data_IF_150854697585
#
_entry.id   IF_150854697585
#
_cell.length_a   1.000
_cell.length_b   1.000
_cell.length_c   1.000
_cell.angle_alpha   90.00
_cell.angle_beta   90.00
_cell.angle_gamma   90.00
#
_symmetry.space_group_name_H-M   'P 1'
#
loop_
_entity.id
_entity.type
_entity.pdbx_description
1 polymer ?
#
# COMPACT_ATOMS: atom_id res chain seq x y z
N UNK A 1 -21.40 -30.01 56.24
CA UNK A 1 -20.09 -30.86 56.72
C UNK A 1 -18.98 -30.37 55.62
N UNK A 2 -18.95 -28.97 56.51
CA UNK A 2 -17.58 -28.27 57.35
C UNK A 2 -16.79 -29.44 56.62
N UNK A 3 -15.54 -28.83 56.48
CA UNK A 3 -14.57 -27.58 57.24
C UNK A 3 -13.43 -26.80 56.66
N UNK A 4 -13.36 -25.22 56.47
CA UNK A 4 -11.82 -25.34 56.28
C UNK A 4 -11.22 -25.39 57.74
N UNK A 5 -9.72 -25.57 57.73
CA UNK A 5 -8.57 -24.55 58.41
C UNK A 5 -7.34 -23.72 57.48
N UNK A 6 -7.07 -23.08 58.01
CA UNK A 6 -6.25 -21.41 57.61
C UNK A 6 -4.88 -22.04 58.16
N UNK A 7 -3.73 -20.91 57.19
CA UNK A 7 -2.92 -20.81 56.94
C UNK A 7 -1.50 -20.98 58.50
N UNK A 8 -0.78 -20.91 58.43
CA UNK A 8 0.68 -20.64 58.87
C UNK A 8 1.90 -20.49 58.10
N UNK A 9 2.61 -18.86 58.53
CA UNK A 9 3.82 -18.45 57.68
C UNK A 9 4.68 -18.65 58.49
N UNK A 10 5.96 -19.17 58.08
CA UNK A 10 7.57 -18.71 58.71
C UNK A 10 8.63 -18.46 57.94
N UNK A 11 9.73 -18.33 57.67
CA UNK A 11 11.12 -18.52 57.73
C UNK A 11 11.57 -19.41 56.61
N UNK A 12 12.43 -17.70 56.60
CA UNK A 12 13.37 -17.94 55.18
C UNK A 12 14.49 -18.85 55.03
N UNK A 13 15.39 -19.47 54.10
CA UNK A 13 16.83 -19.64 54.02
C UNK A 13 17.19 -18.99 53.10
N UNK A 14 17.80 -17.70 53.04
CA UNK A 14 18.42 -17.49 52.01
C UNK A 14 19.86 -18.32 51.71
N UNK A 15 19.64 -19.17 50.74
CA UNK A 15 21.00 -19.71 50.50
C UNK A 15 21.99 -19.32 50.22
N UNK A 16 22.81 -18.93 51.55
CA UNK A 16 24.36 -18.43 51.64
C UNK A 16 25.30 -19.48 50.74
N UNK A 17 25.40 -19.12 49.27
CA UNK A 17 26.74 -19.78 48.60
C UNK A 17 27.83 -18.67 49.53
N UNK A 18 28.46 -19.86 50.07
CA UNK A 18 29.70 -19.83 50.62
C UNK A 18 30.80 -18.70 49.07
N UNK A 19 31.49 -17.51 50.20
CA UNK A 19 32.18 -17.02 49.33
C UNK A 19 33.48 -17.84 48.87
N UNK A 20 34.09 -18.45 48.07
CA UNK A 20 35.00 -18.90 47.55
C UNK A 20 35.75 -18.35 46.61
N UNK A 21 36.92 -18.12 46.67
CA UNK A 21 37.93 -17.14 46.12
C UNK A 21 37.66 -17.34 44.66
N UNK A 22 36.87 -16.42 44.10
CA UNK A 22 36.81 -16.09 42.32
C UNK A 22 37.80 -16.24 41.64
N UNK A 23 38.33 -17.59 41.27
CA UNK A 23 39.31 -17.85 40.54
C UNK A 23 38.64 -17.16 38.97
N UNK A 24 39.86 -16.27 38.76
CA UNK A 24 39.64 -15.54 37.56
C UNK A 24 39.36 -16.45 35.97
N UNK A 25 38.55 -16.81 35.85
CA UNK A 25 38.33 -17.75 34.94
C UNK A 25 37.88 -16.95 33.76
N UNK A 26 38.22 -16.94 32.27
CA UNK A 26 38.23 -16.88 31.49
C UNK A 26 36.81 -17.25 30.37
N UNK A 27 36.57 -18.33 31.52
CA UNK A 27 35.51 -19.17 30.68
C UNK A 27 34.44 -18.41 30.73
N UNK A 28 33.46 -18.39 29.74
CA UNK A 28 32.15 -17.63 29.45
C UNK A 28 30.83 -18.50 30.51
N UNK A 29 30.05 -17.54 30.75
CA UNK A 29 28.88 -18.10 31.36
C UNK A 29 28.03 -18.69 30.73
N UNK A 30 27.72 -20.35 31.58
CA UNK A 30 27.27 -21.19 30.50
C UNK A 30 25.66 -20.48 30.62
N UNK A 31 25.04 -20.91 29.77
CA UNK A 31 23.63 -20.43 29.33
C UNK A 31 23.05 -21.38 28.32
N UNK A 32 22.09 -21.66 27.84
CA UNK A 32 21.62 -22.31 27.08
C UNK A 32 21.38 -21.48 25.35
N UNK A 33 21.36 -19.96 25.91
CA UNK A 33 21.34 -18.67 24.59
C UNK A 33 23.10 -18.49 24.64
N UNK A 34 23.83 -18.57 25.35
CA UNK A 34 25.37 -18.05 25.45
C UNK A 34 26.09 -19.76 24.44
N UNK A 35 25.40 -20.97 24.83
CA UNK A 35 26.17 -21.80 23.63
C UNK A 35 24.93 -22.32 22.73
N UNK A 36 23.97 -21.38 22.58
CA UNK A 36 22.94 -22.04 20.91
C UNK A 36 22.20 -23.38 20.98
N UNK A 37 22.08 -23.33 22.27
CA UNK A 37 21.23 -24.97 22.36
C UNK A 37 20.07 -24.48 23.01
N UNK A 38 19.61 -23.24 22.32
CA UNK A 38 18.15 -23.35 22.36
C UNK A 38 16.89 -24.23 21.81
N UNK A 39 16.18 -24.81 22.05
CA UNK A 39 15.27 -25.86 21.62
C UNK A 39 14.40 -25.42 20.34
N UNK A 40 15.23 -25.85 18.87
CA UNK A 40 14.83 -25.21 17.74
C UNK A 40 13.92 -26.29 17.02
N UNK A 41 12.81 -26.29 16.51
CA UNK A 41 12.60 -27.33 15.30
C UNK A 41 13.32 -27.12 14.12
N UNK A 42 13.74 -28.35 13.72
CA UNK A 42 14.62 -28.18 12.51
C UNK A 42 13.88 -28.95 11.35
N UNK A 43 12.60 -28.55 10.78
CA UNK A 43 11.96 -28.70 9.27
C UNK A 43 12.71 -29.31 8.39
N UNK A 44 12.88 -30.47 8.21
CA UNK A 44 13.83 -31.15 6.93
C UNK A 44 12.57 -31.23 6.22
N UNK A 45 12.57 -30.67 4.77
CA UNK A 45 11.60 -30.94 3.61
C UNK A 45 12.24 -32.14 2.97
N UNK A 46 11.10 -32.80 3.33
CA UNK A 46 11.56 -34.13 2.35
C UNK A 46 10.65 -34.17 1.51
N UNK A 47 10.60 -34.87 0.34
CA UNK A 47 9.77 -34.73 -0.88
C UNK A 47 8.30 -34.94 -1.16
N UNK A 48 7.89 -36.21 -0.15
CA UNK A 48 6.52 -36.18 0.41
C UNK A 48 5.76 -35.03 0.71
N UNK A 49 6.43 -34.52 1.94
CA UNK A 49 5.85 -33.56 2.54
C UNK A 49 5.51 -32.28 1.33
N UNK A 50 6.32 -31.59 0.85
CA UNK A 50 6.39 -31.01 -0.45
C UNK A 50 5.56 -31.19 -0.90
N UNK A 51 5.24 -32.02 -1.93
CA UNK A 51 4.20 -32.69 -2.87
C UNK A 51 2.83 -32.38 -2.37
N UNK A 52 2.57 -33.35 -1.03
CA UNK A 52 1.34 -33.07 -0.29
C UNK A 52 0.70 -31.23 0.05
N UNK A 53 2.22 -30.94 0.39
CA UNK A 53 1.52 -29.63 0.41
C UNK A 53 1.07 -28.36 -0.75
N UNK A 54 2.21 -28.63 -1.88
CA UNK A 54 1.64 -28.53 -3.04
C UNK A 54 0.20 -28.88 -4.00
N UNK A 55 -0.11 -30.31 -3.47
CA UNK A 55 -1.38 -30.67 -4.10
C UNK A 55 -2.65 -29.79 -3.19
N UNK A 56 -2.45 -29.72 -1.86
CA UNK A 56 -3.18 -28.63 -0.92
C UNK A 56 -3.62 -27.35 -1.60
N UNK A 57 -2.47 -26.65 -1.72
CA UNK A 57 -2.47 -25.23 -2.50
C UNK A 57 -3.21 -25.25 -3.53
N UNK A 58 -2.69 -26.08 -4.34
CA UNK A 58 -3.56 -26.12 -5.81
C UNK A 58 -4.91 -26.69 -5.61
N UNK A 59 -5.41 -28.13 -4.77
CA UNK A 59 -7.15 -27.97 -4.66
C UNK A 59 -7.63 -26.47 -4.26
N UNK A 60 -6.74 -25.85 -3.49
CA UNK A 60 -7.84 -24.59 -2.85
C UNK A 60 -7.88 -23.54 -3.98
N UNK A 61 -6.35 -23.46 -4.84
CA UNK A 61 -6.05 -22.33 -5.52
C UNK A 61 -7.02 -22.25 -6.99
N UNK A 62 -6.67 -23.37 -7.32
CA UNK A 62 -7.60 -23.93 -9.00
C UNK A 62 -9.29 -23.13 -8.50
N UNK A 63 -9.35 -23.49 -7.58
CA UNK A 63 -11.24 -23.35 -7.33
C UNK A 63 -11.16 -21.88 -7.29
N UNK A 64 -10.54 -21.35 -6.55
CA UNK A 64 -10.47 -19.74 -6.17
C UNK A 64 -10.17 -19.08 -7.69
N UNK A 65 -8.88 -19.14 -8.26
CA UNK A 65 -9.02 -19.41 -9.33
C UNK A 65 -9.88 -18.92 -10.56
N UNK A 66 -10.61 -20.02 -10.79
CA UNK A 66 -11.91 -20.21 -11.93
C UNK A 66 -12.90 -19.55 -11.03
N UNK A 67 -13.15 -19.00 -9.79
CA UNK A 67 -14.19 -18.31 -9.64
C UNK A 67 -13.88 -16.59 -9.71
N UNK A 68 -12.68 -15.95 -9.16
CA UNK A 68 -11.84 -15.01 -10.24
C UNK A 68 -11.96 -14.99 -11.52
N UNK A 69 -11.76 -15.34 -12.62
CA UNK A 69 -11.66 -15.77 -13.78
C UNK A 69 -13.40 -15.19 -14.11
N UNK A 70 -14.11 -16.20 -13.85
CA UNK A 70 -15.51 -15.47 -14.06
C UNK A 70 -15.88 -14.52 -13.60
N UNK A 71 -15.77 -14.41 -12.30
CA UNK A 71 -16.14 -12.80 -11.87
C UNK A 71 -14.69 -11.69 -12.97
N UNK A 72 -13.83 -11.80 -13.46
CA UNK A 72 -13.17 -10.99 -14.24
C UNK A 72 -14.30 -11.18 -15.30
N UNK A 73 -14.60 -12.07 -16.15
CA UNK A 73 -15.15 -12.02 -17.80
C UNK A 73 -16.43 -12.04 -17.63
N UNK A 74 -16.82 -11.88 -16.45
CA UNK A 74 -17.87 -10.88 -16.53
C UNK A 74 -18.33 -9.27 -16.11
N UNK A 75 -16.83 -8.65 -16.33
CA UNK A 75 -16.77 -6.95 -16.43
C UNK A 75 -17.01 -6.67 -17.38
N UNK A 76 -17.69 -6.01 -18.59
CA UNK A 76 -17.89 -5.09 -19.51
C UNK A 76 -17.00 -3.77 -19.06
N UNK A 77 -15.94 -3.62 -19.83
CA UNK A 77 -15.02 -2.22 -20.11
C UNK A 77 -15.18 -1.76 -21.84
N UNK A 78 -15.59 -0.60 -21.79
CA UNK A 78 -15.63 0.00 -23.23
C UNK A 78 -14.70 1.48 -22.91
N UNK A 79 -12.74 1.01 -23.59
CA UNK A 79 -12.40 1.86 -23.76
C UNK A 79 -12.21 2.61 -25.21
N UNK A 80 -12.22 4.11 -24.65
CA UNK A 80 -12.11 4.90 -26.43
C UNK A 80 -11.39 6.02 -26.08
N UNK A 81 -10.48 6.01 -27.05
CA UNK A 81 -9.41 7.13 -27.34
C UNK A 81 -9.88 8.62 -27.61
N UNK A 82 -10.19 9.34 -27.23
CA UNK A 82 -10.21 10.97 -27.38
C UNK A 82 -9.24 11.89 -28.23
N UNK A 83 -8.35 11.68 -27.53
CA UNK A 83 -7.35 12.91 -28.14
C UNK A 83 -7.05 13.06 -29.37
N UNK A 84 -7.29 11.85 -30.16
CA UNK A 84 -7.49 12.13 -31.56
C UNK A 84 -8.37 11.87 -32.28
N UNK A 85 -9.97 12.19 -31.88
CA UNK A 85 -11.10 12.16 -32.58
C UNK A 85 -11.36 14.04 -32.44
N UNK A 86 -10.74 14.18 -31.08
CA UNK A 86 -11.27 15.31 -30.46
C UNK A 86 -10.88 16.79 -31.13
N UNK A 87 -9.21 16.31 -31.47
CA UNK A 87 -8.07 17.27 -32.36
C UNK A 87 -8.52 17.15 -34.18
N UNK A 88 -8.62 18.12 -34.63
CA UNK A 88 -8.92 18.38 -35.86
C UNK A 88 -7.71 17.79 -36.66
N UNK A 89 -7.94 16.65 -37.40
CA UNK A 89 -6.65 16.70 -38.67
C UNK A 89 -5.39 17.42 -38.73
N UNK A 90 -5.77 18.30 -39.30
CA UNK A 90 -5.01 19.75 -39.41
C UNK A 90 -3.85 20.17 -38.25
N UNK A 91 -4.54 19.94 -37.01
CA UNK A 91 -3.90 20.42 -35.68
C UNK A 91 -2.67 19.18 -34.78
N UNK A 92 -3.03 18.09 -35.67
CA UNK A 92 -2.67 17.09 -35.19
C UNK A 92 -1.32 17.11 -34.21
N UNK A 93 -0.34 17.39 -35.49
CA UNK A 93 1.16 17.67 -35.28
C UNK A 93 1.15 18.67 -34.01
N UNK A 94 0.38 19.48 -33.92
CA UNK A 94 1.13 20.72 -32.59
C UNK A 94 -0.20 20.96 -31.84
N UNK A 95 -0.40 19.26 -31.35
CA UNK A 95 -1.44 19.60 -29.71
C UNK A 95 -1.88 20.71 -29.00
N UNK A 96 -0.55 21.57 -28.78
CA UNK A 96 -0.37 22.01 -27.25
C UNK A 96 -0.93 23.34 -28.05
N UNK A 97 -0.55 23.78 -29.49
CA UNK A 97 -1.17 24.68 -29.55
C UNK A 97 -2.15 25.01 -30.15
N UNK A 98 -2.83 23.84 -30.36
CA UNK A 98 -4.63 23.59 -30.68
C UNK A 98 -5.91 23.98 -29.40
N UNK A 99 -4.80 23.32 -28.02
CA UNK A 99 -5.47 23.29 -26.66
C UNK A 99 -5.26 24.79 -25.96
N UNK A 100 -4.18 25.67 -26.56
CA UNK A 100 -3.96 26.73 -26.08
C UNK A 100 -4.88 27.92 -26.81
N UNK A 101 -5.17 27.47 -28.01
CA UNK A 101 -6.24 28.33 -28.63
C UNK A 101 -7.49 28.75 -27.91
N UNK A 102 -7.67 29.71 -28.60
CA UNK A 102 -9.06 30.52 -28.15
C UNK A 102 -10.50 29.50 -29.05
N UNK A 103 -10.45 28.55 -29.76
CA UNK A 103 -11.04 27.55 -30.62
C UNK A 103 -12.17 26.82 -29.56
N UNK A 104 -13.13 26.45 -30.05
CA UNK A 104 -13.99 25.86 -29.17
C UNK A 104 -13.35 24.19 -28.88
N UNK A 105 -13.27 23.41 -28.38
CA UNK A 105 -12.95 22.44 -27.55
C UNK A 105 -14.05 21.45 -27.82
N UNK A 106 -15.40 21.68 -27.64
CA UNK A 106 -15.90 20.69 -27.00
C UNK A 106 -16.48 19.78 -27.83
N UNK A 107 -16.22 18.31 -27.34
CA UNK A 107 -16.25 17.24 -28.36
C UNK A 107 -17.21 16.21 -28.24
N UNK A 108 -17.62 16.00 -29.12
CA UNK A 108 -18.62 14.81 -28.55
C UNK A 108 -17.92 13.34 -29.60
N UNK A 109 -18.35 12.36 -28.23
CA UNK A 109 -17.36 11.16 -28.70
C UNK A 109 -18.94 10.16 -28.63
N UNK A 110 -18.76 8.86 -29.71
CA UNK A 110 -19.74 8.19 -29.85
C UNK A 110 -19.03 6.86 -29.37
N UNK A 111 -19.87 6.67 -28.41
CA UNK A 111 -19.44 4.61 -27.94
C UNK A 111 -20.24 3.57 -27.93
N UNK A 112 -19.46 2.46 -28.65
CA UNK A 112 -20.32 1.50 -29.04
C UNK A 112 -20.31 0.45 -27.95
N UNK A 113 -21.24 0.17 -27.16
CA UNK A 113 -21.40 -1.06 -26.16
C UNK A 113 -21.71 -2.43 -26.21
N UNK A 114 -20.83 -3.00 -26.68
CA UNK A 114 -21.68 -4.45 -26.95
C UNK A 114 -22.22 -5.14 -26.16
N UNK A 115 -22.40 -5.30 -25.00
CA UNK A 115 -23.16 -6.05 -23.91
C UNK A 115 -23.66 -5.14 -22.99
N UNK A 116 -24.92 -5.46 -22.62
CA UNK A 116 -25.55 -4.82 -21.26
C UNK A 116 -24.39 -4.78 -20.20
N UNK A 117 -24.69 -3.46 -19.83
CA UNK A 117 -23.93 -3.15 -18.48
C UNK A 117 -24.80 -3.12 -17.61
N UNK A 118 -24.60 -3.67 -16.72
CA UNK A 118 -25.62 -3.89 -15.38
C UNK A 118 -24.89 -3.10 -14.09
N UNK A 119 -25.84 -2.18 -14.13
CA UNK A 119 -25.82 -1.01 -12.46
C UNK A 119 -24.93 -1.66 -11.26
N UNK A 120 -23.93 -0.78 -10.73
CA UNK A 120 -23.58 0.40 -11.40
C UNK A 120 -22.95 0.49 -12.62
N UNK A 121 -22.67 1.60 -13.13
CA UNK A 121 -21.89 2.18 -14.12
C UNK A 121 -20.83 3.37 -13.72
N UNK A 122 -19.48 3.09 -14.07
CA UNK A 122 -18.84 3.90 -13.75
C UNK A 122 -17.84 4.94 -14.92
N UNK A 123 -17.61 5.73 -15.03
CA UNK A 123 -17.07 6.77 -16.01
C UNK A 123 -15.42 6.79 -15.48
N UNK A 124 -14.17 6.68 -16.46
CA UNK A 124 -12.95 6.67 -15.52
C UNK A 124 -12.41 7.84 -17.09
N UNK A 125 -11.60 8.54 -17.08
CA UNK A 125 -10.58 9.05 -17.86
C UNK A 125 -9.04 8.46 -17.76
N UNK A 126 -8.51 8.48 -18.50
CA UNK A 126 -7.07 7.29 -18.19
C UNK A 126 -5.87 8.59 -19.22
N UNK A 127 -5.04 8.26 -18.36
CA UNK A 127 -3.77 9.42 -18.83
C UNK A 127 -2.53 8.47 -18.82
N UNK A 128 -1.94 8.52 -20.27
CA UNK A 128 -0.83 7.47 -20.60
C UNK A 128 0.65 9.00 -20.63
N UNK A 129 1.48 8.12 -20.04
CA UNK A 129 2.50 9.09 -20.19
C UNK A 129 2.76 10.24 -19.39
N UNK A 130 1.71 9.88 -17.98
CA UNK A 130 1.93 10.83 -17.04
C UNK A 130 2.21 10.58 -15.59
N UNK A 131 3.20 11.15 -15.06
CA UNK A 131 4.14 10.73 -13.92
C UNK A 131 3.83 10.99 -12.96
N UNK A 132 2.68 10.91 -12.24
CA UNK A 132 2.20 11.48 -10.87
C UNK A 132 3.21 11.05 -10.04
N UNK A 133 3.39 9.68 -9.89
CA UNK A 133 3.90 9.02 -8.63
C UNK A 133 6.23 9.87 -8.99
N UNK A 134 6.19 10.61 -9.74
CA UNK A 134 7.16 11.36 -9.31
C UNK A 134 7.51 12.15 -7.91
N UNK A 135 8.68 11.87 -7.49
CA UNK A 135 8.95 12.37 -5.65
C UNK A 135 8.73 14.09 -5.70
N UNK A 136 9.00 14.67 -6.74
CA UNK A 136 8.77 16.44 -6.42
C UNK A 136 6.75 16.43 -6.86
N UNK A 137 6.26 15.85 -7.78
CA UNK A 137 5.07 15.56 -7.66
C UNK A 137 4.29 15.30 -6.43
N UNK A 138 4.24 14.31 -6.24
CA UNK A 138 3.73 14.03 -4.53
C UNK A 138 3.72 14.68 -3.72
N UNK A 139 5.09 15.91 -3.77
CA UNK A 139 5.08 16.49 -2.20
C UNK A 139 4.82 18.02 -2.54
N UNK A 140 4.35 18.02 -3.80
CA UNK A 140 4.13 19.62 -4.00
C UNK A 140 2.79 20.08 -3.99
N UNK A 141 1.96 19.08 -3.02
CA UNK A 141 1.03 19.57 -2.15
C UNK A 141 0.47 20.01 -0.84
N UNK A 142 -0.21 20.85 -0.22
CA UNK A 142 -0.56 21.12 1.05
C UNK A 142 -1.77 20.10 1.63
N UNK A 143 -1.47 19.25 2.65
CA UNK A 143 -2.55 18.82 2.93
C UNK A 143 -3.54 19.84 4.37
N UNK A 144 -2.97 20.48 4.66
CA UNK A 144 -3.31 21.41 5.31
C UNK A 144 -4.47 22.67 4.95
N UNK A 145 -3.97 22.60 3.65
CA UNK A 145 -4.80 23.82 2.42
C UNK A 145 -5.65 23.23 2.37
N UNK A 146 -5.56 21.90 1.67
CA UNK A 146 -6.84 21.00 1.12
C UNK A 146 -7.73 20.81 2.24
N UNK A 147 -7.33 20.81 2.98
CA UNK A 147 -8.42 20.14 4.65
C UNK A 147 -9.42 21.84 4.99
N UNK A 148 -8.61 23.05 4.98
CA UNK A 148 -9.19 24.21 5.42
C UNK A 148 -8.89 25.13 4.92
N UNK A 149 -9.64 26.49 4.31
CA UNK A 149 -9.14 27.66 3.79
C UNK A 149 -8.67 28.41 4.88
N UNK A 150 -8.54 28.39 6.11
CA UNK A 150 -7.67 28.93 7.03
C UNK A 150 -6.40 28.70 7.23
N UNK A 151 -6.14 27.54 6.48
CA UNK A 151 -4.86 26.91 6.27
C UNK A 151 -3.80 27.28 4.76
N UNK A 152 -4.36 28.63 3.86
CA UNK A 152 -4.12 28.48 3.11
C UNK A 152 -2.39 28.69 2.87
N UNK A 153 -1.91 29.55 3.80
CA UNK A 153 -0.32 29.92 4.31
C UNK A 153 0.62 28.56 4.68
N UNK A 154 0.11 27.70 4.26
CA UNK A 154 1.02 26.45 5.01
C UNK A 154 1.64 25.32 3.79
N UNK A 155 2.39 26.45 2.75
CA UNK A 155 2.21 26.03 1.22
C UNK A 155 3.70 25.83 0.59
N UNK A 156 4.75 25.99 2.26
CA UNK A 156 6.47 25.14 1.85
C UNK A 156 7.00 23.82 1.02
N UNK A 157 6.18 23.21 1.29
CA UNK A 157 6.64 21.96 0.15
C UNK A 157 6.22 22.26 -1.35
N UNK A 158 5.30 23.09 -2.26
CA UNK A 158 4.70 23.45 -2.75
C UNK A 158 5.40 23.92 -3.83
N UNK A 159 6.79 24.79 -3.74
CA UNK A 159 7.69 25.53 -4.43
C UNK A 159 8.13 24.56 -5.14
N UNK A 160 8.26 25.40 -6.87
CA UNK A 160 8.07 26.45 -7.23
C UNK A 160 6.39 27.26 -7.03
N UNK A 161 5.50 26.28 -7.35
CA UNK A 161 4.03 27.01 -7.67
C UNK A 161 3.21 27.41 -6.46
N UNK A 162 3.89 28.05 -5.56
CA UNK A 162 2.91 28.51 -4.37
C UNK A 162 2.23 29.83 -4.45
N UNK A 163 2.33 30.68 -5.90
CA UNK A 163 2.24 31.89 -6.01
C UNK A 163 1.37 31.83 -6.82
N UNK A 164 0.54 32.15 -7.45
CA UNK A 164 -0.39 32.61 -8.81
C UNK A 164 0.37 33.79 -9.19
N UNK A 165 0.16 33.94 -10.18
CA UNK A 165 -0.07 34.87 -11.73
C UNK A 165 0.00 36.65 -11.29
N UNK A 166 -0.59 37.00 -9.85
CA UNK A 166 -1.26 38.07 -10.15
C UNK A 166 -0.50 38.55 -8.14
N UNK A 167 0.44 37.01 -7.85
CA UNK A 167 0.78 37.81 -6.13
C UNK A 167 0.71 37.64 -5.40
N UNK A 168 -0.72 36.66 -5.34
CA UNK A 168 -1.72 35.97 -4.62
C UNK A 168 -1.06 34.71 -4.43
N UNK A 169 -1.48 33.69 -2.96
CA UNK A 169 -1.61 32.51 -2.74
C UNK A 169 -1.99 31.65 -3.69
N UNK A 170 -1.68 30.75 -4.54
CA UNK A 170 -1.84 30.07 -5.29
C UNK A 170 -3.18 29.68 -4.41
N UNK A 171 -4.73 28.95 -4.77
CA UNK A 171 -5.10 28.06 -3.68
C UNK A 171 -6.15 27.58 -4.52
N UNK A 172 -6.40 25.64 -4.51
CA UNK A 172 -5.74 25.03 -3.83
C UNK A 172 -4.35 25.05 -4.61
N UNK A 173 -3.19 24.54 -4.21
CA UNK A 173 -1.90 24.16 -4.34
C UNK A 173 -1.75 22.58 -4.69
N UNK A 174 -1.77 21.73 -5.78
CA UNK A 174 -2.17 20.34 -5.94
C UNK A 174 -0.52 19.59 -6.38
#
# INVERSE_FOLDING_TARGET
MSSHPASSSNGGSGSGDSDAPRRNSKRPKYSKFTQQELPACKPILTPKWVVSAFMIIAIVFIPIGIACLVGSRDVVEVVERYETECIPAQNRTNKVQFIQSPADKTCTISMRIPKRMKKPVYVYYQLDNFYQNHRRYVKSRSDEQLKSASKENDTKSCKPEDIAVGGGRLYPVV
#
